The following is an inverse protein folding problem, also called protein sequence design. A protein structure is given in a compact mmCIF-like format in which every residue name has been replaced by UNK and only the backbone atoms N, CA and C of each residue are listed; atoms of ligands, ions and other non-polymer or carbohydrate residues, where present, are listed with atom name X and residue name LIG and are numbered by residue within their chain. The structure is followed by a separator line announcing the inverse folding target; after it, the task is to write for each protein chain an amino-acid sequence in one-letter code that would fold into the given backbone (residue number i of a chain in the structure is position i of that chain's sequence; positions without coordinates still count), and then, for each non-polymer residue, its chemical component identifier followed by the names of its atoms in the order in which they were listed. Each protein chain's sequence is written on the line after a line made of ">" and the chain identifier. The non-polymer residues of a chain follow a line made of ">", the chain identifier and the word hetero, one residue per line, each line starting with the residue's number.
data_IF_183207676464
#
_entry.id   IF_183207676464
#
_cell.length_a   1.000
_cell.length_b   1.000
_cell.length_c   1.000
_cell.angle_alpha   90.00
_cell.angle_beta   90.00
_cell.angle_gamma   90.00
#
_symmetry.space_group_name_H-M   'P 1'
#
loop_
_entity.id
_entity.type
_entity.pdbx_description
1 polymer ?
#
# COMPACT_ATOMS: atom_id res chain seq x y z
N UNK A 1 -19.58 14.41 -10.50
CA UNK A 1 -18.81 13.56 -10.04
C UNK A 1 -18.90 13.25 -8.44
N UNK A 2 -19.34 12.66 -7.62
CA UNK A 2 -19.79 11.90 -6.39
C UNK A 2 -18.61 12.63 -5.66
N UNK A 3 -19.17 13.61 -4.46
CA UNK A 3 -18.37 14.36 -3.17
C UNK A 3 -17.58 12.84 -2.33
N UNK A 4 -16.40 12.91 -1.72
CA UNK A 4 -15.70 12.02 -1.47
C UNK A 4 -16.82 11.68 0.01
N UNK A 5 -17.04 9.92 0.50
CA UNK A 5 -17.27 9.66 1.71
C UNK A 5 -16.42 9.88 3.11
N UNK A 6 -17.34 10.72 3.78
CA UNK A 6 -16.45 10.87 4.77
C UNK A 6 -17.21 9.67 6.27
N UNK A 7 -16.37 8.78 6.47
CA UNK A 7 -16.82 7.92 7.78
C UNK A 7 -16.12 8.18 9.29
N UNK A 8 -16.97 8.49 10.04
CA UNK A 8 -16.83 9.36 11.18
C UNK A 8 -16.41 8.36 11.78
N UNK A 9 -15.53 7.68 13.27
CA UNK A 9 -15.51 6.56 13.99
C UNK A 9 -14.31 6.38 14.08
N UNK A 10 -13.99 5.25 14.87
CA UNK A 10 -13.13 4.08 14.85
C UNK A 10 -12.31 3.19 14.13
N UNK A 11 -11.35 3.85 13.22
CA UNK A 11 -10.70 3.24 12.05
C UNK A 11 -11.03 1.92 11.54
N UNK A 12 -10.76 1.16 12.71
CA UNK A 12 -10.96 -0.45 12.55
C UNK A 12 -12.46 -1.03 11.95
N UNK A 13 -13.38 -0.01 13.16
CA UNK A 13 -15.07 -0.41 12.49
C UNK A 13 -15.70 0.22 11.25
N UNK A 14 -14.44 1.63 10.87
CA UNK A 14 -15.10 1.83 10.01
C UNK A 14 -14.48 1.05 8.55
N UNK A 15 -13.33 0.58 8.43
CA UNK A 15 -12.59 -0.67 7.73
C UNK A 15 -13.60 -1.69 7.66
N UNK A 16 -14.33 -2.21 8.57
CA UNK A 16 -15.08 -3.35 8.41
C UNK A 16 -16.26 -2.97 7.66
N UNK A 17 -16.96 -1.77 7.39
CA UNK A 17 -17.50 -1.47 7.05
C UNK A 17 -17.55 -1.09 5.31
N UNK A 18 -16.34 -1.02 4.83
CA UNK A 18 -15.53 -1.15 3.43
C UNK A 18 -15.49 -2.89 3.05
N UNK A 19 -16.00 -2.45 1.60
CA UNK A 19 -15.39 -3.76 0.82
C UNK A 19 -14.52 -3.28 -0.58
N UNK A 20 -13.78 -4.28 -1.28
CA UNK A 20 -13.38 -4.65 -2.50
C UNK A 20 -12.20 -3.47 -2.66
N UNK A 21 -11.27 -3.04 -1.64
CA UNK A 21 -10.36 -1.98 -1.50
C UNK A 21 -9.13 -2.55 -2.50
N UNK A 22 -8.61 -1.76 -3.82
CA UNK A 22 -7.70 -1.96 -4.85
C UNK A 22 -6.81 -1.13 -4.37
N UNK A 23 -6.71 0.11 -3.66
CA UNK A 23 -5.84 1.30 -3.55
C UNK A 23 -6.26 1.80 -2.02
N UNK A 24 -5.19 2.17 -1.14
CA UNK A 24 -5.88 2.08 0.54
C UNK A 24 -4.17 2.90 0.87
N UNK A 25 -4.26 3.82 1.24
CA UNK A 25 -3.25 4.98 2.41
C UNK A 25 -3.51 4.92 3.51
N UNK A 26 -2.88 4.63 4.47
CA UNK A 26 -2.68 4.20 6.31
C UNK A 26 -1.72 5.43 6.65
N UNK A 27 -2.00 6.50 7.42
CA UNK A 27 -1.12 7.33 8.00
C UNK A 27 -0.25 6.20 9.52
N UNK A 28 0.88 6.04 9.10
CA UNK A 28 1.85 5.29 10.22
C UNK A 28 2.22 5.61 11.64
N UNK A 29 1.67 7.20 11.49
CA UNK A 29 1.91 7.94 12.82
C UNK A 29 0.86 7.04 13.95
N UNK A 30 -0.11 6.42 13.25
CA UNK A 30 -1.05 5.62 14.49
C UNK A 30 -0.62 4.26 14.57
N UNK A 31 -0.41 4.17 16.63
CA UNK A 31 0.43 3.41 16.66
C UNK A 31 -0.19 1.65 15.98
N UNK A 32 -1.47 1.88 15.69
CA UNK A 32 -2.03 0.68 15.25
C UNK A 32 -2.40 0.20 13.92
N UNK A 33 -2.10 1.11 13.37
CA UNK A 33 -2.28 1.04 11.75
C UNK A 33 -2.04 -0.13 11.04
N UNK A 34 -1.05 -0.83 11.58
CA UNK A 34 -1.48 -2.69 10.79
C UNK A 34 -2.77 -3.25 11.32
N UNK A 35 -3.54 -2.80 12.29
CA UNK A 35 -4.79 -3.35 12.58
C UNK A 35 -5.38 -3.00 11.55
N UNK A 36 -5.83 -1.53 11.33
CA UNK A 36 -6.49 -1.36 9.54
C UNK A 36 -6.59 -1.87 8.47
N UNK A 37 -4.63 -2.12 8.39
CA UNK A 37 -4.90 -2.46 7.29
C UNK A 37 -5.19 -4.41 7.13
N UNK A 38 -4.73 -4.96 8.18
CA UNK A 38 -5.49 -6.43 8.31
C UNK A 38 -7.22 -6.41 8.50
N UNK A 39 -7.47 -5.74 8.98
CA UNK A 39 -9.21 -5.79 8.74
C UNK A 39 -9.75 -5.32 7.20
N UNK A 40 -8.30 -4.41 6.19
CA UNK A 40 -9.32 -4.27 4.77
C UNK A 40 -9.54 -5.51 3.97
N UNK A 41 -10.81 -5.38 3.42
CA UNK A 41 -11.55 -6.19 2.77
C UNK A 41 -10.73 -6.20 0.86
N UNK A 42 -9.96 -6.30 0.72
CA UNK A 42 -8.96 -6.00 -0.42
C UNK A 42 -10.25 -6.49 -1.57
N UNK A 43 -9.92 -5.91 -2.75
CA UNK A 43 -10.49 -6.37 -4.12
C UNK A 43 -9.69 -7.77 -4.82
N UNK A 44 -10.57 -8.74 -5.29
CA UNK A 44 -10.30 -10.04 -6.25
C UNK A 44 -9.51 -9.55 -7.03
N UNK A 45 -9.24 -8.46 -7.15
CA UNK A 45 -8.37 -8.11 -8.39
C UNK A 45 -6.86 -8.00 -8.16
N UNK A 46 -6.98 -7.65 -6.75
CA UNK A 46 -5.58 -7.36 -5.58
C UNK A 46 -5.63 -5.91 -5.17
N UNK A 47 -4.57 -5.37 -4.26
CA UNK A 47 -4.35 -4.00 -3.96
C UNK A 47 -3.42 -3.44 -3.96
N UNK A 48 -3.33 -1.99 -3.88
CA UNK A 48 -2.24 -1.13 -3.66
C UNK A 48 -1.96 -1.11 -1.94
N UNK A 49 -1.69 -0.88 -1.13
CA UNK A 49 -1.67 -0.67 0.39
C UNK A 49 -0.20 0.23 1.00
N UNK A 50 -0.63 1.32 1.08
CA UNK A 50 0.58 2.66 1.30
C UNK A 50 0.28 2.78 2.55
N UNK A 51 1.87 3.11 3.24
CA UNK A 51 1.91 3.68 4.37
C UNK A 51 2.58 4.71 4.98
N UNK A 52 2.01 5.59 5.13
CA UNK A 52 2.51 7.38 5.30
C UNK A 52 3.29 7.37 6.21
N UNK A 53 4.55 8.34 6.53
CA UNK A 53 4.81 8.53 7.71
C UNK A 53 5.85 7.53 8.22
N UNK A 54 6.25 6.79 7.37
CA UNK A 54 7.05 5.60 7.36
C UNK A 54 8.45 5.38 8.40
N UNK A 55 8.92 6.97 7.44
CA UNK A 55 10.12 7.00 8.35
C UNK A 55 9.90 7.16 10.16
N UNK A 56 8.99 7.92 10.41
CA UNK A 56 9.02 8.28 11.73
C UNK A 56 8.73 6.86 13.01
N UNK A 57 9.04 5.86 12.45
CA UNK A 57 9.09 4.47 13.14
C UNK A 57 10.22 4.70 14.13
N UNK A 58 9.83 5.00 15.16
CA UNK A 58 10.88 4.84 16.61
C UNK A 58 10.88 3.82 16.80
N UNK A 59 10.99 2.46 16.22
CA UNK A 59 11.03 1.40 16.79
C UNK A 59 9.87 -0.24 16.19
N UNK A 60 9.15 0.04 15.35
CA UNK A 60 8.24 -0.56 15.24
C UNK A 60 8.69 -1.38 13.55
N UNK A 61 9.27 -2.39 13.62
CA UNK A 61 9.41 -3.13 12.45
C UNK A 61 8.30 -3.58 11.46
N UNK A 62 7.58 -3.02 11.08
CA UNK A 62 6.55 -3.47 10.61
C UNK A 62 6.85 -3.92 9.55
N UNK A 63 6.48 -5.33 8.76
CA UNK A 63 6.45 -6.52 7.65
C UNK A 63 4.90 -6.25 6.83
N UNK A 64 4.92 -6.12 5.87
CA UNK A 64 4.08 -6.61 5.57
C UNK A 64 2.97 -7.65 5.00
N UNK A 65 4.16 -8.57 5.69
CA UNK A 65 3.74 -10.36 5.36
C UNK A 65 2.87 -10.58 6.65
N UNK A 66 3.11 -9.82 7.89
CA UNK A 66 2.49 -9.36 8.81
C UNK A 66 0.90 -9.30 8.72
N UNK A 67 0.75 -8.87 7.80
CA UNK A 67 -1.03 -8.00 7.07
C UNK A 67 -1.53 -8.95 6.18
N UNK A 68 -0.64 -9.69 5.32
CA UNK A 68 -1.10 -10.75 4.11
C UNK A 68 -1.42 -12.18 4.64
N UNK A 69 -1.27 -12.54 6.21
CA UNK A 69 -1.33 -13.43 5.79
C UNK A 69 -2.18 -14.52 6.22
N UNK A 70 -3.01 -14.85 5.34
CA UNK A 70 -4.56 -15.16 5.01
C UNK A 70 -4.39 -16.05 4.25
N UNK A 71 -3.58 -16.57 3.66
CA UNK A 71 -3.20 -17.64 2.36
C UNK A 71 -4.07 -17.40 1.01
N UNK A 72 -5.46 -16.61 1.28
CA UNK A 72 -5.75 -15.80 -0.59
C UNK A 72 -5.02 -15.07 -0.83
N UNK A 73 -3.90 -14.82 0.12
CA UNK A 73 -3.32 -13.10 -0.46
C UNK A 73 -1.64 -13.31 -0.70
N UNK A 74 -1.03 -12.84 -1.35
CA UNK A 74 0.14 -12.45 -1.96
C UNK A 74 1.06 -11.20 -1.89
N UNK A 75 2.29 -11.23 -0.94
CA UNK A 75 2.75 -9.81 -1.20
C UNK A 75 3.83 -9.72 -2.61
N UNK A 76 3.44 -9.27 -3.57
CA UNK A 76 4.05 -9.38 -5.06
C UNK A 76 5.39 -8.48 -4.62
N UNK A 77 5.32 -7.59 -4.27
CA UNK A 77 6.47 -6.45 -3.83
C UNK A 77 6.12 -4.88 -2.76
N UNK A 78 7.46 -4.78 -2.38
CA UNK A 78 6.89 -3.51 -1.80
C UNK A 78 8.19 -3.33 -2.18
N UNK A 79 7.70 -1.07 -1.80
CA UNK A 79 8.96 -0.36 -1.86
C UNK A 79 8.77 0.93 -1.14
N UNK A 80 10.33 1.30 -0.25
CA UNK A 80 10.21 2.54 0.32
C UNK A 80 11.09 3.44 -0.46
N UNK A 81 9.73 4.63 -0.35
CA UNK A 81 10.38 5.56 -1.09
C UNK A 81 10.86 7.25 0.07
N UNK A 82 11.65 7.67 -0.02
CA UNK A 82 11.77 9.20 0.54
C UNK A 82 11.43 10.22 0.45
N UNK A 83 9.55 9.85 0.08
CA UNK A 83 8.65 11.01 0.11
C UNK A 83 8.66 12.05 1.40
N UNK A 84 8.61 12.56 1.89
CA UNK A 84 8.07 13.46 3.05
C UNK A 84 8.90 13.03 4.08
N UNK A 85 7.60 12.36 4.90
CA UNK A 85 8.37 11.44 5.92
C UNK A 85 8.59 10.20 6.02
N UNK A 86 8.78 9.76 4.50
CA UNK A 86 8.91 8.29 4.10
C UNK A 86 7.44 7.71 3.97
N UNK A 87 7.43 6.87 2.40
CA UNK A 87 6.63 6.31 2.18
C UNK A 87 6.90 4.91 1.71
N UNK A 88 6.00 3.56 2.49
CA UNK A 88 6.18 2.45 2.38
C UNK A 88 4.92 1.88 1.67
N UNK A 89 5.11 1.21 0.33
CA UNK A 89 4.26 0.56 -0.68
C UNK A 89 4.60 -0.86 -1.08
N UNK A 90 3.00 -1.52 -0.81
CA UNK A 90 3.17 -2.83 -1.21
C UNK A 90 2.37 -2.97 -2.26
N UNK A 91 2.15 -3.83 -3.20
CA UNK A 91 1.56 -4.32 -4.28
C UNK A 91 1.09 -6.03 -3.22
N UNK A 92 0.00 -6.20 -3.47
CA UNK A 92 -0.96 -7.34 -2.78
C UNK A 92 -1.25 -8.11 -4.36
N UNK A 93 -1.11 -9.01 -4.85
CA UNK A 93 -1.82 -10.06 -5.61
C UNK A 93 -3.08 -11.11 -4.37
N UNK A 94 -3.93 -11.55 -5.36
CA UNK A 94 -4.38 -12.63 -4.93
C UNK A 94 -3.72 -13.83 -5.28
N UNK A 95 -3.89 -15.20 -4.25
CA UNK A 95 -3.10 -16.31 -4.83
C UNK A 95 -4.60 -17.19 -5.42
N UNK A 96 -4.03 -17.13 -7.30
CA UNK A 96 -4.48 -17.69 -8.14
C UNK A 96 -4.21 -17.47 -9.24
N UNK A 97 -3.97 -16.09 -9.74
CA UNK A 97 -3.40 -15.69 -11.06
C UNK A 97 -2.72 -16.05 -11.24
N UNK A 98 -2.54 -16.82 -12.63
CA UNK A 98 -1.50 -17.70 -13.31
C UNK A 98 -0.19 -16.77 -13.56
N UNK A 99 1.15 -16.40 -12.71
CA UNK A 99 2.05 -15.21 -13.05
C UNK A 99 2.61 -16.25 -13.87
N UNK A 100 2.00 -15.55 -15.15
CA UNK A 100 2.67 -15.78 -16.78
C UNK A 100 4.48 -15.41 -16.61
N UNK A 101 5.48 -16.27 -16.65
CA UNK A 101 6.90 -15.97 -16.70
C UNK A 101 7.18 -14.90 -17.68
N UNK A 102 6.83 -14.58 -18.02
CA UNK A 102 7.24 -13.40 -19.05
C UNK A 102 8.42 -12.41 -18.46
N UNK A 103 9.42 -12.64 -18.82
CA UNK A 103 10.73 -11.78 -18.18
C UNK A 103 10.71 -10.51 -19.08
N UNK A 104 9.67 -9.45 -18.85
CA UNK A 104 9.72 -8.09 -19.21
C UNK A 104 10.88 -7.64 -18.35
N UNK A 105 12.04 -7.07 -18.63
CA UNK A 105 12.64 -6.11 -18.25
C UNK A 105 12.10 -5.39 -16.92
N UNK A 106 11.74 -5.40 -16.08
CA UNK A 106 11.07 -4.63 -14.81
C UNK A 106 12.12 -3.48 -14.34
N UNK A 107 12.41 -2.47 -15.07
CA UNK A 107 13.40 -1.20 -15.05
C UNK A 107 12.78 -0.13 -14.08
N UNK A 108 13.17 0.07 -13.01
CA UNK A 108 12.58 1.64 -12.50
C UNK A 108 13.01 2.45 -12.98
N UNK A 109 12.16 3.81 -13.56
CA UNK A 109 13.05 4.83 -14.04
C UNK A 109 12.59 6.43 -13.08
N UNK A 110 13.78 6.45 -12.34
CA UNK A 110 13.17 8.16 -11.47
C UNK A 110 14.09 9.25 -12.18
N UNK A 111 12.74 9.84 -12.20
CA UNK A 111 13.11 11.16 -13.11
C UNK A 111 12.60 11.81 -12.02
N UNK A 112 13.71 13.36 -11.96
CA UNK A 112 13.53 14.48 -11.36
C UNK A 112 13.56 15.38 -12.18
N UNK A 113 12.34 16.18 -12.27
CA UNK A 113 12.59 17.60 -12.80
C UNK A 113 13.56 18.33 -12.69
N UNK A 114 14.66 18.87 -13.30
CA UNK A 114 15.32 20.17 -13.09
C UNK A 114 14.48 21.41 -11.90
N UNK A 115 14.16 22.11 -12.87
CA UNK A 115 13.00 23.44 -12.54
C UNK A 115 12.19 23.33 -11.67
N UNK A 116 11.43 21.97 -11.35
CA UNK A 116 10.71 21.74 -10.19
C UNK A 116 10.76 20.72 -9.38
N UNK A 117 11.91 20.82 -9.11
CA UNK A 117 11.88 19.82 -8.44
C UNK A 117 10.82 18.47 -8.01
N UNK A 118 10.34 18.43 -8.96
CA UNK A 118 8.99 17.03 -9.07
C UNK A 118 9.89 15.84 -9.04
N UNK A 119 9.57 14.79 -8.60
CA UNK A 119 10.15 13.76 -8.18
C UNK A 119 9.00 12.52 -9.42
N UNK A 120 9.27 11.94 -10.56
CA UNK A 120 8.39 11.27 -11.48
C UNK A 120 9.04 9.99 -11.11
N UNK A 121 8.48 8.79 -10.33
CA UNK A 121 8.69 7.17 -10.62
C UNK A 121 8.00 6.63 -11.28
N UNK A 122 8.77 5.83 -12.51
CA UNK A 122 7.74 4.91 -13.56
C UNK A 122 8.85 3.67 -13.65
N UNK A 123 7.50 2.67 -13.97
CA UNK A 123 7.63 1.59 -14.04
C UNK A 123 7.64 0.73 -15.47
N UNK A 124 8.46 0.62 -16.51
CA UNK A 124 8.37 -0.31 -17.43
C UNK A 124 7.63 -2.18 -17.58
#
# INVERSE_FOLDING_TARGET
>A
MSPPEVIVGEPEEAMNRLNGIDFMVVDSQRRDFSRVLRLAKLSNRGAVLICKNASSKNGSSFKWRSVIDDGSRRLVRSVFLPVGKGLDIAHIATSGGNSGSGKVQRRWIKHVDRQSGEEHVIRK
#
